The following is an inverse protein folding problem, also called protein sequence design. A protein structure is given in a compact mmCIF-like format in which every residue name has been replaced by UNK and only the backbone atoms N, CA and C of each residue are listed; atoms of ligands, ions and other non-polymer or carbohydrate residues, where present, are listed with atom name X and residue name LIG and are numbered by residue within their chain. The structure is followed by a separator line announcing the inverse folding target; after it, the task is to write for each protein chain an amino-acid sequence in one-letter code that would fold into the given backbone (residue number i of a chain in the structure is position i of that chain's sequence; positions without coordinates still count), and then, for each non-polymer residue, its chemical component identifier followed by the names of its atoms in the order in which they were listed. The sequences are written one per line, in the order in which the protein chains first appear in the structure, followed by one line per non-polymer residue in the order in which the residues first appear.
data_IF_967290970748
#
_entry.id   IF_967290970748
#
_cell.length_a   1.000
_cell.length_b   1.000
_cell.length_c   1.000
_cell.angle_alpha   90.00
_cell.angle_beta   90.00
_cell.angle_gamma   90.00
#
_symmetry.space_group_name_H-M   'P 1'
#
loop_
_entity.id
_entity.type
_entity.pdbx_description
1 polymer ?
#
# COMPACT_ATOMS: atom_id res chain seq x y z
N UNK A 1 -0.81 -19.37 -24.78
CA UNK A 1 -0.39 -17.44 -23.96
C UNK A 1 0.54 -17.53 -22.95
N UNK A 2 1.48 -16.84 -22.73
CA UNK A 2 2.35 -16.54 -21.77
C UNK A 2 1.39 -16.33 -20.21
N UNK A 3 1.49 -17.00 -18.99
CA UNK A 3 0.81 -16.90 -18.13
C UNK A 3 2.03 -15.78 -17.33
N UNK A 4 1.47 -14.23 -17.71
CA UNK A 4 1.73 -13.46 -16.66
C UNK A 4 1.56 -13.45 -15.40
N UNK A 5 2.52 -13.85 -14.82
CA UNK A 5 2.80 -14.21 -13.20
C UNK A 5 2.19 -13.26 -12.43
N UNK A 6 0.88 -13.18 -11.77
CA UNK A 6 1.07 -11.96 -10.20
C UNK A 6 2.25 -11.74 -9.98
N UNK A 7 2.52 -10.69 -10.12
CA UNK A 7 3.80 -9.95 -9.17
C UNK A 7 3.48 -10.04 -7.47
N UNK A 8 4.01 -10.44 -6.98
CA UNK A 8 3.90 -9.96 -5.11
C UNK A 8 5.61 -9.68 -4.56
N UNK A 9 5.35 -8.68 -3.31
CA UNK A 9 6.06 -8.58 -2.78
C UNK A 9 5.62 -8.81 -0.81
N UNK A 10 6.42 -9.27 -0.19
CA UNK A 10 6.26 -9.61 1.17
C UNK A 10 7.52 -8.57 2.01
N UNK A 11 6.82 -7.84 2.69
CA UNK A 11 8.05 -6.48 3.44
C UNK A 11 7.65 -6.98 5.02
N UNK A 12 8.59 -6.88 5.46
CA UNK A 12 8.18 -6.99 7.00
C UNK A 12 9.09 -5.89 7.57
N UNK A 13 8.16 -4.83 8.48
CA UNK A 13 8.84 -3.65 8.77
C UNK A 13 8.96 -3.18 10.20
N UNK A 14 10.15 -3.52 10.80
CA UNK A 14 10.11 -3.34 12.38
C UNK A 14 11.13 -2.60 12.70
N UNK A 15 11.52 -1.43 11.68
CA UNK A 15 12.29 -0.62 12.24
C UNK A 15 11.34 1.08 12.08
N UNK A 16 11.42 1.91 12.74
CA UNK A 16 10.56 2.96 13.45
C UNK A 16 11.06 3.71 11.71
N UNK A 17 11.57 4.20 10.84
CA UNK A 17 11.92 4.96 9.66
C UNK A 17 10.60 4.14 8.65
N UNK A 18 10.72 2.96 8.04
CA UNK A 18 9.78 2.41 7.01
C UNK A 18 8.34 2.55 7.62
N UNK A 19 7.99 2.35 9.08
CA UNK A 19 6.97 2.20 9.85
C UNK A 19 6.54 3.94 9.64
N UNK A 20 7.05 4.37 9.59
CA UNK A 20 6.94 6.34 9.63
C UNK A 20 6.52 6.57 8.46
N UNK A 21 7.55 6.12 7.33
CA UNK A 21 7.28 6.24 5.58
C UNK A 21 5.81 5.68 5.25
N UNK A 22 5.17 4.06 5.82
CA UNK A 22 4.59 3.96 5.63
C UNK A 22 2.74 4.44 6.01
N UNK A 23 2.83 5.35 7.44
CA UNK A 23 2.06 6.17 7.85
C UNK A 23 2.16 7.53 7.04
N UNK A 24 3.00 7.81 6.32
CA UNK A 24 2.78 8.81 5.38
C UNK A 24 2.00 8.84 4.38
N UNK A 25 2.78 7.44 3.91
CA UNK A 25 1.96 7.33 2.60
C UNK A 25 0.61 6.66 2.81
N UNK A 26 -0.08 6.19 3.40
CA UNK A 26 -1.27 6.05 4.13
C UNK A 26 -2.24 6.98 4.19
N UNK A 27 -1.70 7.97 4.93
CA UNK A 27 -2.09 9.70 5.45
C UNK A 27 -2.44 9.93 4.06
N UNK A 28 -1.21 10.29 3.00
CA UNK A 28 -1.57 11.09 1.89
C UNK A 28 -2.67 10.09 0.87
N UNK A 29 -2.60 8.30 0.96
CA UNK A 29 -3.76 7.91 0.34
C UNK A 29 -5.16 8.38 0.79
N UNK A 30 -4.97 8.31 2.38
CA UNK A 30 -6.59 8.90 3.05
C UNK A 30 -7.01 10.08 2.72
N UNK A 31 -6.31 11.22 2.67
CA UNK A 31 -5.74 12.78 2.03
C UNK A 31 -7.10 13.01 0.69
N UNK A 32 -6.38 12.02 0.02
CA UNK A 32 -6.87 12.06 -1.48
C UNK A 32 -8.33 11.41 -2.06
N UNK A 33 -8.58 9.92 -0.61
CA UNK A 33 -9.91 9.35 -1.40
C UNK A 33 -10.61 8.85 0.05
N UNK A 34 -10.66 9.71 1.06
CA UNK A 34 -11.01 9.41 2.14
C UNK A 34 -11.89 8.15 2.33
N UNK A 35 -10.21 7.42 2.17
CA UNK A 35 -10.81 5.82 2.57
C UNK A 35 -10.80 5.12 3.88
N UNK A 36 -11.74 4.86 4.68
CA UNK A 36 -11.69 4.47 5.91
C UNK A 36 -11.05 3.42 6.63
N UNK A 37 -10.50 2.40 5.67
CA UNK A 37 -9.51 1.21 5.83
C UNK A 37 -8.48 2.30 6.06
N UNK A 38 -7.65 3.68 5.34
CA UNK A 38 -6.61 4.14 5.72
C UNK A 38 -6.68 4.55 7.10
N UNK A 39 -7.91 4.92 7.48
CA UNK A 39 -7.78 5.26 9.03
C UNK A 39 -7.60 4.13 10.10
N UNK A 40 -8.03 2.88 9.74
CA UNK A 40 -8.05 1.83 10.31
C UNK A 40 -6.46 1.24 10.52
N UNK A 41 -6.28 1.38 9.09
CA UNK A 41 -4.69 0.94 9.24
C UNK A 41 -3.64 1.74 10.36
N UNK A 42 -3.64 2.88 10.03
CA UNK A 42 -3.18 4.45 10.62
C UNK A 42 -3.26 3.68 12.34
N UNK A 43 -4.64 3.49 13.05
CA UNK A 43 -4.63 3.54 13.94
C UNK A 43 -4.20 2.31 14.81
N UNK A 44 -4.43 1.18 13.40
CA UNK A 44 -3.45 -0.05 14.08
C UNK A 44 -2.01 0.08 14.46
N UNK A 45 -1.33 1.28 13.54
CA UNK A 45 -0.07 1.09 13.18
C UNK A 45 0.71 1.82 14.73
N UNK A 46 -0.61 2.93 14.93
CA UNK A 46 -0.13 3.78 16.17
C UNK A 46 -0.40 2.67 17.62
N UNK A 47 -1.08 1.95 17.49
CA UNK A 47 -1.16 0.95 18.83
C UNK A 47 -0.63 0.11 18.69
N UNK A 48 0.17 -0.17 17.78
CA UNK A 48 1.04 -1.25 18.02
C UNK A 48 1.74 -0.81 18.99
N UNK A 49 2.65 -2.18 19.76
CA UNK A 49 3.87 -1.73 20.29
C UNK A 49 4.90 -1.54 19.99
N UNK A 50 5.95 -1.04 20.13
CA UNK A 50 7.02 -0.50 19.36
C UNK A 50 7.93 -1.55 18.55
N UNK A 51 7.71 -2.64 19.36
CA UNK A 51 8.83 -4.02 18.74
C UNK A 51 7.86 -4.88 17.95
N UNK A 52 6.23 -4.73 18.06
CA UNK A 52 5.57 -5.62 17.13
C UNK A 52 5.76 -5.21 15.87
N UNK A 53 5.79 -6.17 15.09
CA UNK A 53 6.36 -5.87 13.45
C UNK A 53 5.29 -5.60 12.81
N UNK A 54 4.82 -4.99 11.65
CA UNK A 54 3.89 -4.25 10.82
C UNK A 54 4.47 -5.70 8.97
N UNK A 55 3.52 -6.75 8.89
CA UNK A 55 3.69 -7.30 7.58
C UNK A 55 2.85 -6.63 6.24
N UNK A 56 3.62 -6.28 5.39
CA UNK A 56 3.25 -5.47 4.83
C UNK A 56 3.22 -6.31 3.01
N UNK A 57 2.14 -6.79 2.55
CA UNK A 57 1.58 -7.51 1.51
C UNK A 57 1.49 -6.44 0.35
N UNK A 58 2.70 -6.37 -0.33
CA UNK A 58 2.66 -5.61 -2.05
C UNK A 58 1.77 -6.38 -3.24
N UNK A 59 0.92 -6.17 -3.62
CA UNK A 59 0.55 -7.25 -5.10
C UNK A 59 0.16 -6.18 -5.89
N UNK A 60 0.17 -6.67 -7.14
CA UNK A 60 -0.38 -6.29 -8.73
C UNK A 60 -1.25 -7.63 -9.07
N UNK A 61 -2.59 -7.51 -9.46
CA UNK A 61 -3.25 -8.87 -10.44
C UNK A 61 -2.62 -8.80 -11.69
N UNK A 62 -2.86 -10.25 -12.22
CA UNK A 62 -2.74 -10.16 -13.15
C UNK A 62 -3.37 -9.63 -14.55
N UNK A 63 -4.43 -8.76 -14.06
CA UNK A 63 -5.04 -7.84 -15.14
C UNK A 63 -4.90 -6.41 -15.32
N UNK A 64 -4.02 -5.90 -15.67
CA UNK A 64 -4.37 -4.62 -16.71
C UNK A 64 -3.55 -4.88 -18.05
N UNK A 65 -3.86 -5.24 -19.05
CA UNK A 65 -3.48 -5.32 -20.28
C UNK A 65 -3.19 -4.13 -20.87
N UNK A 66 -3.54 -2.89 -20.56
CA UNK A 66 -3.52 -1.39 -21.01
C UNK A 66 -3.30 -0.59 -20.02
N UNK A 67 -1.91 -0.36 -19.88
CA UNK A 67 -1.66 1.02 -19.61
C UNK A 67 -0.58 0.65 -18.51
N UNK A 68 0.53 1.55 -18.26
CA UNK A 68 0.95 1.62 -17.21
C UNK A 68 0.39 2.41 -16.01
N UNK A 69 -0.48 2.35 -15.59
CA UNK A 69 -1.44 3.08 -14.68
C UNK A 69 -0.66 2.98 -13.55
N UNK A 70 -0.06 3.79 -13.19
CA UNK A 70 0.86 3.66 -11.68
C UNK A 70 -0.58 4.31 -10.52
N UNK A 71 0.04 3.64 -9.59
CA UNK A 71 -0.79 3.80 -8.19
C UNK A 71 -1.40 2.90 -7.59
N UNK A 72 -2.04 3.04 -6.35
CA UNK A 72 -2.20 2.48 -5.25
C UNK A 72 -3.97 2.08 -5.95
N UNK A 73 -4.58 0.60 -5.81
CA UNK A 73 -5.70 0.14 -6.28
C UNK A 73 -6.70 0.54 -4.99
N UNK A 74 -6.12 -0.21 -3.92
CA UNK A 74 -6.59 -1.04 -2.52
C UNK A 74 -5.74 -1.41 -1.95
N UNK A 75 -6.41 -0.77 -0.73
CA UNK A 75 -5.60 -1.20 0.57
C UNK A 75 -6.09 -1.96 1.82
N UNK A 76 -6.16 -3.10 2.16
CA UNK A 76 -6.93 -3.77 3.44
C UNK A 76 -6.31 -4.33 4.34
N UNK A 77 -6.75 -4.46 5.67
CA UNK A 77 -6.42 -4.66 7.20
C UNK A 77 -6.73 -5.88 7.32
N UNK A 78 -5.70 -6.23 8.48
CA UNK A 78 -5.98 -6.93 9.37
C UNK A 78 -5.08 -7.20 10.48
N UNK A 79 -5.29 -7.58 11.74
CA UNK A 79 -4.90 -7.85 12.89
C UNK A 79 -4.59 -9.44 12.98
N UNK A 80 -3.30 -9.99 13.06
CA UNK A 80 -3.03 -11.41 13.64
C UNK A 80 -2.04 -11.32 14.79
N UNK A 81 -3.24 -11.96 15.71
CA UNK A 81 -2.61 -11.30 17.39
C UNK A 81 -1.84 -9.99 17.59
N UNK A 82 -1.19 -9.73 17.40
CA UNK A 82 -0.50 -8.47 17.64
C UNK A 82 0.73 -7.52 16.69
N UNK A 83 0.63 -8.66 15.51
CA UNK A 83 1.02 -8.10 14.17
C UNK A 83 0.11 -7.53 13.62
N UNK A 84 0.74 -6.32 12.69
CA UNK A 84 -0.41 -5.39 11.54
C UNK A 84 -0.04 -5.84 10.44
N UNK A 85 -1.26 -6.51 9.79
CA UNK A 85 -1.23 -7.22 8.52
C UNK A 85 -1.77 -6.39 7.60
N UNK A 86 -0.87 -5.92 6.74
CA UNK A 86 -1.53 -4.52 5.30
C UNK A 86 -1.37 -5.51 4.25
N UNK A 87 -2.38 -5.24 3.17
CA UNK A 87 -2.14 -5.59 2.07
C UNK A 87 -2.76 -4.38 0.73
N UNK A 88 -1.40 -4.07 0.21
CA UNK A 88 -1.38 -2.76 -0.80
C UNK A 88 -1.86 -3.30 -2.02
N UNK A 89 -2.74 -3.18 -2.91
CA UNK A 89 -3.05 -3.59 -4.08
C UNK A 89 -2.65 -2.63 -5.10
N UNK A 90 -1.58 -2.83 -6.16
CA UNK A 90 -1.23 -1.98 -6.86
C UNK A 90 -1.63 -1.68 -7.93
N UNK A 91 -2.25 -0.54 -8.80
CA UNK A 91 -2.57 -0.93 -10.28
C UNK A 91 -1.57 -1.51 -11.19
N UNK A 92 -0.71 -1.18 -11.04
CA UNK A 92 0.96 -1.70 -11.90
C UNK A 92 2.48 -2.29 -11.20
N UNK A 93 2.95 -3.20 -12.14
CA UNK A 93 4.30 -3.22 -11.34
C UNK A 93 4.98 -2.73 -10.63
N UNK A 94 4.93 -1.51 -11.57
CA UNK A 94 6.31 0.10 -11.03
C UNK A 94 5.97 0.68 -9.81
N UNK A 95 4.64 0.70 -9.44
CA UNK A 95 4.01 0.98 -7.91
C UNK A 95 4.72 0.47 -7.06
N UNK A 96 4.58 -1.11 -7.69
CA UNK A 96 5.13 -1.74 -6.05
C UNK A 96 6.37 -1.56 -5.72
N UNK A 97 7.72 -1.28 -7.18
CA UNK A 97 8.72 -0.94 -7.03
C UNK A 97 8.83 0.50 -5.76
N UNK A 98 8.13 1.31 -6.54
CA UNK A 98 8.14 2.50 -5.86
C UNK A 98 7.66 2.52 -4.13
N UNK A 99 7.17 2.06 -4.26
CA UNK A 99 6.58 1.84 -2.83
C UNK A 99 7.75 0.94 -1.71
N UNK A 100 8.05 -0.41 -1.98
CA UNK A 100 8.99 -0.58 -1.38
C UNK A 100 10.52 0.16 -1.65
N UNK A 101 10.75 1.07 -2.43
CA UNK A 101 11.97 1.98 -2.33
C UNK A 101 11.68 3.61 -1.51
N UNK A 102 10.34 3.82 -1.37
CA UNK A 102 9.78 4.93 -0.84
C UNK A 102 10.12 4.35 1.25
N UNK A 103 9.35 3.10 1.45
CA UNK A 103 9.07 2.42 2.78
C UNK A 103 10.78 2.36 3.09
N UNK A 104 11.71 2.38 1.99
CA UNK A 104 13.07 1.43 2.89
C UNK A 104 14.05 2.95 2.77
N UNK A 105 13.86 3.46 2.01
CA UNK A 105 14.76 4.53 1.58
C UNK A 105 14.35 6.02 2.10
N UNK A 106 12.96 6.22 2.43
CA UNK A 106 12.73 7.36 1.94
C UNK A 106 12.29 8.01 0.54
N UNK A 107 11.76 9.12 0.32
CA UNK A 107 11.57 10.01 -0.73
C UNK A 107 11.29 11.45 -0.44
N UNK A 108 11.45 12.47 -1.13
CA UNK A 108 10.49 13.78 -0.39
C UNK A 108 9.59 13.17 -1.01
N UNK A 109 8.73 14.37 0.29
CA UNK A 109 7.15 14.16 0.28
C UNK A 109 6.48 14.20 -0.71
N UNK A 110 7.34 15.36 -1.80
CA UNK A 110 7.27 15.85 -3.25
C UNK A 110 6.69 15.03 -4.13
N UNK A 111 7.23 13.68 -3.56
CA UNK A 111 7.27 12.60 -4.78
C UNK A 111 6.34 11.25 -4.53
N UNK A 112 5.68 11.26 -3.25
CA UNK A 112 4.64 10.89 -3.38
C UNK A 112 3.36 10.71 -3.88
N UNK A 113 3.23 11.67 -4.72
CA UNK A 113 1.75 11.46 -5.89
C UNK A 113 2.65 10.48 -7.00
N UNK A 114 3.65 10.24 -7.41
CA UNK A 114 4.39 8.84 -8.43
C UNK A 114 3.15 7.64 -7.61
N UNK A 115 3.07 7.07 -6.34
CA UNK A 115 2.65 6.39 -5.71
C UNK A 115 1.26 6.10 -5.42
N UNK A 116 0.66 7.38 -5.03
CA UNK A 116 -0.76 8.05 -5.17
C UNK A 116 -1.62 7.85 -6.80
N UNK A 117 -1.08 8.57 -7.22
CA UNK A 117 -1.89 8.88 -8.62
C UNK A 117 -3.05 7.79 -8.89
N UNK A 118 -4.59 7.94 -9.11
CA UNK A 118 -5.23 7.18 -9.17
C UNK A 118 -5.69 6.04 -8.54
N UNK A 119 -5.61 6.27 -7.36
CA UNK A 119 -6.16 5.70 -6.50
C UNK A 119 -8.19 5.43 -7.17
N UNK A 120 -7.86 5.00 -8.10
CA UNK A 120 -9.87 4.66 -8.37
C UNK A 120 -10.28 3.50 -7.32
N UNK A 121 -10.43 3.61 -6.21
CA UNK A 121 -11.56 3.03 -5.53
C UNK A 121 -13.02 3.30 -6.76
N UNK A 122 -13.31 2.15 -7.43
CA UNK A 122 -14.57 1.56 -8.22
C UNK A 122 -15.75 1.73 -6.97
N UNK A 123 -16.23 2.56 -6.95
CA UNK A 123 -17.97 2.46 -6.24
C UNK A 123 -18.71 1.31 -7.58
N UNK A 124 -18.41 0.00 -6.91
CA UNK A 124 -19.36 -1.05 -7.93
C UNK A 124 -20.61 -0.79 -7.55
N UNK A 125 -21.19 0.45 -8.28
CA UNK A 125 -22.88 0.37 -8.03
C UNK A 125 -23.01 -0.97 -8.96
N UNK A 126 -23.65 -1.85 -8.04
CA UNK A 126 -24.86 -2.78 -8.43
C UNK A 126 -25.96 -2.92 -8.47
N UNK A 127 -26.44 -2.56 -9.98
CA UNK A 127 -27.38 -2.64 -10.16
C UNK A 127 -28.26 -3.60 -9.89
#
# INVERSE_FOLDING_TARGET
MPVVAMQRKILTLTEETPIHNLCTLIRKIHSETADEECNKVLAAITERKQSDPVILQLRCPERSPRDEVCGIRKIRFAMLGRVVAITIEANGPKTLDLIERYLVNGLPSTLLWLVSYRYNSSRETIR
#
